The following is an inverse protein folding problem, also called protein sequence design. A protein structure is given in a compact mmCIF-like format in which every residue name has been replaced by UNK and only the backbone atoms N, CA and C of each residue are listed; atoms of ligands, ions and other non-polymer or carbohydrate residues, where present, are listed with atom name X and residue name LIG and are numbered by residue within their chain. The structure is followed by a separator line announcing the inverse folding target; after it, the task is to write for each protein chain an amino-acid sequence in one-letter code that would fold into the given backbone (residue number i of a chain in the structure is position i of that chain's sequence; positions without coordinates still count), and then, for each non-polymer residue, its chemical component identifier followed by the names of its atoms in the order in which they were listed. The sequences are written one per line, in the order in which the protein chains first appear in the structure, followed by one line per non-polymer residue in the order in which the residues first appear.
data_IF_750221304614
#
_entry.id   IF_750221304614
#
_cell.length_a   1.000
_cell.length_b   1.000
_cell.length_c   1.000
_cell.angle_alpha   90.00
_cell.angle_beta   90.00
_cell.angle_gamma   90.00
#
_symmetry.space_group_name_H-M   'P 1'
#
loop_
_entity.id
_entity.type
_entity.pdbx_description
1 polymer ?
#
# COMPACT_ATOMS: atom_id res chain seq x y z
N UNK A 1 -0.01 -45.77 -15.92
CA UNK A 1 0.84 -44.94 -15.24
C UNK A 1 1.45 -44.22 -16.34
N UNK A 2 1.00 -44.43 -17.69
CA UNK A 2 1.98 -43.50 -18.60
C UNK A 2 2.03 -42.20 -19.16
N UNK A 3 0.21 -41.30 -18.54
CA UNK A 3 0.08 -39.74 -19.13
C UNK A 3 0.49 -38.96 -18.34
N UNK A 4 0.54 -39.09 -16.51
CA UNK A 4 1.33 -37.96 -15.99
C UNK A 4 2.71 -37.27 -16.34
N UNK A 5 3.51 -38.11 -16.64
CA UNK A 5 4.55 -37.41 -17.09
C UNK A 5 4.85 -36.62 -18.67
N UNK A 6 3.96 -37.00 -19.30
CA UNK A 6 4.02 -36.18 -20.68
C UNK A 6 2.67 -34.55 -20.29
N UNK A 7 2.14 -34.60 -19.56
CA UNK A 7 1.07 -33.45 -18.53
C UNK A 7 2.47 -32.44 -18.02
N UNK A 8 3.28 -32.85 -17.83
CA UNK A 8 4.43 -32.48 -16.38
C UNK A 8 5.33 -31.73 -17.43
N UNK A 9 6.02 -32.78 -19.03
CA UNK A 9 7.02 -31.78 -19.48
C UNK A 9 6.52 -31.16 -20.43
N UNK A 10 4.79 -31.27 -20.77
CA UNK A 10 4.36 -30.02 -21.47
C UNK A 10 4.33 -28.71 -20.64
N UNK A 11 3.86 -28.64 -19.53
CA UNK A 11 3.63 -27.92 -18.51
C UNK A 11 5.41 -27.34 -18.29
N UNK A 12 6.14 -27.76 -18.11
CA UNK A 12 7.72 -27.16 -17.77
C UNK A 12 8.13 -26.31 -19.07
N UNK A 13 8.00 -27.02 -20.57
CA UNK A 13 8.45 -26.67 -21.61
C UNK A 13 7.25 -24.80 -22.01
N UNK A 14 6.26 -24.83 -21.40
CA UNK A 14 4.78 -23.82 -21.43
C UNK A 14 5.74 -22.77 -20.29
N UNK A 15 6.49 -23.21 -19.21
CA UNK A 15 6.97 -22.15 -17.99
C UNK A 15 8.46 -21.71 -18.39
N UNK A 16 9.11 -22.57 -19.41
CA UNK A 16 10.20 -22.11 -20.09
C UNK A 16 10.23 -21.06 -20.99
N UNK A 17 9.21 -21.60 -21.86
CA UNK A 17 8.49 -21.25 -22.70
C UNK A 17 8.45 -19.56 -22.72
N UNK A 18 7.49 -19.14 -21.45
CA UNK A 18 7.07 -18.03 -20.72
C UNK A 18 8.49 -17.17 -20.04
N UNK A 19 9.41 -17.86 -19.89
CA UNK A 19 10.47 -17.25 -19.40
C UNK A 19 11.28 -16.75 -20.48
N UNK A 20 11.38 -16.57 -21.91
CA UNK A 20 12.11 -16.02 -22.64
C UNK A 20 11.08 -15.16 -23.37
N UNK A 21 10.06 -14.88 -23.01
CA UNK A 21 9.29 -13.76 -23.68
C UNK A 21 10.12 -12.43 -23.02
N UNK A 22 11.19 -11.49 -23.45
CA UNK A 22 12.04 -10.73 -22.69
C UNK A 22 10.82 -9.95 -22.33
N UNK A 23 11.13 -9.12 -20.86
CA UNK A 23 10.24 -7.86 -20.46
C UNK A 23 10.44 -6.84 -21.68
N UNK A 24 9.31 -6.70 -22.71
CA UNK A 24 9.22 -5.25 -22.80
C UNK A 24 8.79 -4.11 -22.63
N UNK A 25 9.27 -3.79 -21.41
CA UNK A 25 8.63 -2.86 -20.59
C UNK A 25 9.91 -2.34 -19.96
N UNK A 26 10.69 -1.59 -20.34
CA UNK A 26 12.14 -1.41 -19.75
C UNK A 26 12.30 0.34 -19.45
N UNK A 27 11.23 0.60 -20.07
CA UNK A 27 11.36 2.33 -19.82
C UNK A 27 9.70 3.15 -19.47
N UNK A 28 10.11 4.12 -18.88
CA UNK A 28 8.33 4.72 -18.65
C UNK A 28 7.52 4.88 -19.73
N UNK A 29 8.10 5.18 -20.45
CA UNK A 29 7.30 5.16 -22.06
C UNK A 29 6.61 4.09 -22.00
N UNK A 30 7.40 2.87 -21.83
CA UNK A 30 6.57 1.63 -22.28
C UNK A 30 5.52 0.89 -21.53
N UNK A 31 6.01 1.30 -20.16
CA UNK A 31 4.52 1.33 -19.10
C UNK A 31 3.26 2.24 -19.90
N UNK A 32 3.41 3.59 -19.70
CA UNK A 32 2.58 4.57 -19.95
C UNK A 32 1.54 3.90 -21.49
N UNK A 33 2.14 3.48 -22.18
CA UNK A 33 1.32 2.59 -23.47
C UNK A 33 0.56 1.49 -23.08
N UNK A 34 1.03 0.53 -21.92
CA UNK A 34 0.49 -0.58 -21.29
C UNK A 34 -0.60 0.47 -20.52
N UNK A 35 -0.74 1.13 -20.01
CA UNK A 35 -1.60 1.90 -19.22
C UNK A 35 -2.81 2.03 -19.98
N UNK A 36 -2.32 2.76 -21.21
CA UNK A 36 -3.26 3.15 -22.57
C UNK A 36 -4.22 1.78 -22.95
N UNK A 37 -3.57 0.64 -23.25
CA UNK A 37 -4.14 -0.18 -23.65
C UNK A 37 -4.82 -0.83 -22.24
N UNK A 38 -4.84 -1.10 -21.20
CA UNK A 38 -5.48 -1.31 -20.08
C UNK A 38 -6.43 -0.71 -19.66
N UNK A 39 -6.46 0.57 -19.73
CA UNK A 39 -7.93 1.67 -19.53
C UNK A 39 -8.73 1.57 -20.67
N UNK A 40 -8.47 0.71 -22.03
CA UNK A 40 -9.39 0.24 -22.51
C UNK A 40 -9.89 -1.06 -22.64
N UNK A 41 -9.10 -2.00 -22.32
CA UNK A 41 -9.12 -3.42 -21.76
C UNK A 41 -8.43 -3.90 -20.66
N UNK A 42 -9.19 -3.52 -19.54
CA UNK A 42 -8.66 -3.57 -18.08
C UNK A 42 -7.89 -5.63 -18.27
N UNK A 43 -9.28 -6.87 -18.95
CA UNK A 43 -8.75 -7.38 -18.89
C UNK A 43 -7.76 -8.48 -19.91
N UNK A 44 -6.62 -7.14 -20.49
CA UNK A 44 -6.10 -7.91 -21.31
C UNK A 44 -4.54 -8.57 -20.73
N UNK A 45 -4.65 -9.73 -20.81
CA UNK A 45 -3.59 -10.51 -19.80
C UNK A 45 -2.57 -10.60 -20.18
N UNK A 46 -2.19 -10.18 -21.30
CA UNK A 46 -0.74 -10.23 -22.04
C UNK A 46 0.01 -9.07 -21.48
N UNK A 47 -1.07 -8.20 -21.82
CA UNK A 47 -0.26 -6.28 -21.12
C UNK A 47 -0.18 -6.59 -20.05
N UNK A 48 -0.60 -6.87 -19.16
CA UNK A 48 -0.90 -7.19 -17.76
C UNK A 48 -0.24 -8.01 -17.39
N UNK A 49 0.33 -9.22 -17.69
CA UNK A 49 1.96 -9.76 -17.58
C UNK A 49 2.84 -9.07 -17.70
N UNK A 50 3.04 -8.37 -18.59
CA UNK A 50 3.94 -7.43 -18.93
C UNK A 50 4.29 -6.24 -17.94
N UNK A 51 3.15 -5.92 -17.43
CA UNK A 51 3.16 -4.58 -16.21
C UNK A 51 3.86 -5.91 -15.29
N UNK A 52 2.87 -6.23 -14.68
CA UNK A 52 3.46 -7.43 -13.60
C UNK A 52 5.17 -7.63 -13.59
N UNK A 53 5.50 -8.31 -14.96
CA UNK A 53 6.98 -8.50 -15.10
C UNK A 53 7.60 -7.37 -14.80
N UNK A 54 7.37 -5.95 -15.33
CA UNK A 54 8.15 -5.14 -15.19
C UNK A 54 8.06 -4.18 -13.76
N UNK A 55 7.15 -4.55 -12.91
CA UNK A 55 6.57 -4.13 -11.75
C UNK A 55 7.85 -4.74 -10.60
N UNK A 56 8.34 -6.46 -10.63
CA UNK A 56 8.75 -7.45 -10.49
C UNK A 56 10.50 -6.68 -11.03
N UNK A 57 10.68 -6.92 -11.99
CA UNK A 57 11.99 -6.84 -12.72
C UNK A 57 13.06 -5.95 -13.12
N UNK A 58 11.82 -4.61 -13.30
CA UNK A 58 11.78 -3.13 -13.75
C UNK A 58 13.70 -2.28 -13.02
N UNK A 59 13.87 -1.66 -13.35
CA UNK A 59 14.75 -0.40 -12.52
C UNK A 59 13.90 0.00 -11.47
N UNK A 60 14.55 0.86 -10.62
CA UNK A 60 13.03 1.58 -9.59
C UNK A 60 12.34 2.66 -10.50
N UNK A 61 12.36 3.43 -11.59
CA UNK A 61 11.19 3.94 -11.87
C UNK A 61 10.25 3.52 -12.68
N UNK A 62 10.75 2.46 -13.11
CA UNK A 62 9.59 1.23 -14.28
C UNK A 62 9.23 0.39 -12.66
N UNK A 63 9.53 -0.23 -12.12
CA UNK A 63 9.05 -1.01 -10.86
C UNK A 63 8.04 0.32 -10.10
N UNK A 64 8.31 1.43 -10.07
CA UNK A 64 7.25 2.21 -9.13
C UNK A 64 6.21 2.42 -10.10
N UNK A 65 6.32 3.04 -11.45
CA UNK A 65 5.28 3.42 -12.37
C UNK A 65 4.39 2.08 -12.95
N UNK A 66 4.97 0.78 -13.23
CA UNK A 66 4.30 -0.27 -13.34
C UNK A 66 3.78 -0.88 -11.87
N UNK A 67 3.97 -0.83 -10.69
CA UNK A 67 2.88 -0.84 -9.30
C UNK A 67 1.81 0.47 -9.59
N UNK A 68 2.42 1.48 -9.75
CA UNK A 68 1.11 2.50 -9.63
C UNK A 68 -0.08 2.30 -10.75
N UNK A 69 -0.11 1.74 -12.21
CA UNK A 69 -0.52 1.41 -13.18
C UNK A 69 -1.51 -0.34 -12.57
N UNK A 70 -0.24 -0.82 -11.68
CA UNK A 70 -1.79 -2.06 -11.12
C UNK A 70 -2.51 -1.51 -9.91
N UNK A 71 -1.95 -0.64 -9.25
CA UNK A 71 -2.07 -0.24 -8.01
C UNK A 71 -4.38 0.61 -8.25
N UNK A 72 -3.60 1.41 -9.64
CA UNK A 72 -4.87 1.52 -10.66
C UNK A 72 -6.21 1.22 -10.64
N UNK A 73 -5.47 -0.26 -11.57
CA UNK A 73 -6.27 -0.94 -11.75
C UNK A 73 -7.40 -1.83 -10.66
N UNK A 74 -6.79 -1.67 -9.64
CA UNK A 74 -7.61 -2.61 -8.99
C UNK A 74 -7.38 -3.92 -8.52
N UNK A 75 -6.66 -4.48 -9.20
CA UNK A 75 -6.56 -6.14 -9.73
C UNK A 75 -6.10 -7.43 -8.20
N UNK A 76 -6.44 -7.82 -8.42
CA UNK A 76 -6.24 -9.59 -7.53
C UNK A 76 -5.49 -9.86 -8.17
N UNK A 77 -4.85 -9.81 -9.32
CA UNK A 77 -3.85 -10.19 -9.77
C UNK A 77 -2.47 -9.99 -9.43
N UNK A 78 -2.25 -8.49 -8.86
CA UNK A 78 -1.23 -7.47 -8.40
C UNK A 78 -1.08 -7.87 -6.89
N UNK A 79 -1.82 -8.57 -6.07
CA UNK A 79 -1.93 -8.82 -4.73
C UNK A 79 -0.95 -9.27 -4.02
N UNK A 80 -0.36 -10.46 -4.70
CA UNK A 80 1.01 -10.90 -3.55
C UNK A 80 2.10 -10.42 -4.62
N UNK A 81 2.47 -9.39 -5.60
CA UNK A 81 3.58 -8.48 -5.78
C UNK A 81 3.00 -6.78 -4.62
N UNK A 82 2.26 -6.62 -4.46
CA UNK A 82 1.81 -5.86 -3.26
C UNK A 82 2.27 -6.09 -2.15
N UNK A 83 1.88 -7.83 -1.65
CA UNK A 83 2.62 -8.01 -0.07
C UNK A 83 3.87 -8.48 -0.19
N UNK A 84 4.72 -8.31 -1.39
CA UNK A 84 5.93 -8.63 -1.56
C UNK A 84 6.69 -7.31 -1.61
N UNK A 85 6.21 -6.39 -2.34
CA UNK A 85 7.30 -5.38 -2.74
C UNK A 85 6.69 -4.30 -1.39
N UNK A 86 5.46 -4.37 -0.89
CA UNK A 86 5.62 -3.28 0.52
C UNK A 86 6.36 -3.63 1.55
N UNK A 87 7.12 -4.68 1.41
CA UNK A 87 8.49 -4.95 2.50
C UNK A 87 9.40 -5.32 2.01
N UNK A 88 9.81 -5.57 0.79
CA UNK A 88 11.36 -5.79 0.57
C UNK A 88 11.53 -5.40 -0.75
N UNK A 89 10.73 -4.39 -1.72
CA UNK A 89 11.55 -3.67 -2.25
C UNK A 89 12.55 -2.53 -1.72
N UNK A 90 13.91 -2.54 -2.34
CA UNK A 90 14.80 -1.59 -1.56
C UNK A 90 14.65 0.26 -2.03
N UNK A 91 13.51 0.42 -2.92
CA UNK A 91 13.36 1.65 -2.81
C UNK A 91 11.70 1.71 -2.02
N UNK A 92 11.88 3.39 -1.84
CA UNK A 92 11.03 3.69 -0.91
C UNK A 92 9.62 3.86 -1.30
N UNK A 93 9.77 4.34 -2.69
CA UNK A 93 8.55 4.83 -3.45
C UNK A 93 8.25 3.34 -3.50
N UNK A 94 8.86 2.86 -4.01
CA UNK A 94 7.80 1.54 -4.81
C UNK A 94 7.35 1.12 -3.75
N UNK A 95 7.71 0.48 -2.32
CA UNK A 95 6.68 0.59 -1.12
C UNK A 95 5.63 1.04 -0.44
N UNK A 96 5.71 2.11 -0.65
CA UNK A 96 4.80 3.56 -0.52
C UNK A 96 3.35 2.96 -1.47
N UNK A 97 3.51 2.71 -2.82
CA UNK A 97 2.56 2.28 -3.73
C UNK A 97 1.88 1.17 -3.81
N UNK A 98 3.29 -0.06 -3.16
CA UNK A 98 2.34 -1.32 -3.15
C UNK A 98 1.86 -1.11 -1.95
N UNK A 99 1.72 -0.21 -0.63
CA UNK A 99 1.33 -0.32 0.52
C UNK A 99 -0.67 0.79 0.27
N UNK A 100 -0.16 1.58 -1.06
CA UNK A 100 -1.29 1.95 -1.61
C UNK A 100 -2.36 0.84 -2.43
N UNK A 101 -1.73 0.30 -2.61
CA UNK A 101 -2.11 -1.02 -3.65
C UNK A 101 -3.14 -2.09 -2.55
N UNK A 102 -2.14 -2.24 -1.65
CA UNK A 102 -2.62 -2.81 -0.60
C UNK A 102 -4.08 -2.45 0.40
N UNK A 103 -4.21 -1.02 0.35
CA UNK A 103 -5.13 -0.67 0.89
C UNK A 103 -6.32 -0.41 0.03
N UNK A 104 -5.98 -0.37 -1.30
CA UNK A 104 -7.47 -0.87 -2.07
C UNK A 104 -8.08 -2.42 -2.02
N UNK A 105 -7.18 -3.41 -1.88
CA UNK A 105 -7.48 -4.26 -1.94
C UNK A 105 -8.14 -5.29 -0.44
N UNK A 106 -7.69 -4.35 0.74
CA UNK A 106 -7.77 -4.54 2.20
C UNK A 106 -9.14 -5.51 2.32
N UNK A 107 -10.44 -5.23 1.96
CA UNK A 107 -11.45 -5.42 1.91
C UNK A 107 -12.25 -7.15 1.67
N UNK A 108 -10.90 -7.41 0.47
CA UNK A 108 -10.86 -8.43 -0.09
C UNK A 108 -10.24 -9.57 0.66
N UNK A 109 -9.15 -8.89 1.28
CA UNK A 109 -7.68 -9.83 1.17
C UNK A 109 -7.01 -8.86 3.09
N UNK A 110 -7.55 -9.70 4.02
CA UNK A 110 -7.09 -9.91 5.40
C UNK A 110 -5.57 -9.69 5.47
N UNK A 111 -4.78 -10.09 5.27
CA UNK A 111 -3.68 -10.45 5.32
C UNK A 111 -2.80 -8.74 4.33
N UNK A 112 -3.44 -8.24 3.69
CA UNK A 112 -2.97 -6.87 3.63
C UNK A 112 -2.80 -6.33 5.05
N UNK A 113 -3.42 -6.33 5.79
CA UNK A 113 -3.24 -5.42 6.85
C UNK A 113 -2.46 -5.87 7.97
N UNK A 114 -1.50 -7.32 7.85
CA UNK A 114 -0.58 -7.30 8.40
C UNK A 114 1.13 -6.55 7.88
N UNK A 115 0.28 -6.16 6.23
CA UNK A 115 1.75 -5.97 5.91
C UNK A 115 1.11 -4.32 6.02
N UNK A 116 0.51 -3.53 6.05
CA UNK A 116 0.23 -2.64 6.38
C UNK A 116 0.90 -2.08 7.26
N UNK A 117 0.35 -2.89 8.95
CA UNK A 117 0.99 -2.50 10.18
C UNK A 117 2.61 -2.57 9.88
N UNK A 118 3.24 -3.55 9.39
CA UNK A 118 4.75 -3.39 9.39
C UNK A 118 5.18 -2.15 8.42
N UNK A 119 4.35 -1.79 7.54
CA UNK A 119 4.60 -0.35 7.20
C UNK A 119 4.72 0.54 7.69
N UNK A 120 3.71 0.73 8.85
CA UNK A 120 4.05 1.86 9.60
C UNK A 120 5.22 2.13 10.49
N UNK A 121 6.12 0.79 10.49
CA UNK A 121 7.29 0.70 11.24
C UNK A 121 8.22 0.65 10.21
N UNK A 122 7.94 1.03 9.03
CA UNK A 122 9.16 0.86 8.27
C UNK A 122 9.86 1.71 8.64
N UNK A 123 11.47 1.78 7.68
CA UNK A 123 12.48 2.69 7.81
C UNK A 123 12.60 3.35 7.52
N UNK A 124 11.78 4.14 6.44
CA UNK A 124 11.39 5.41 5.39
C UNK A 124 10.35 6.33 5.60
N UNK A 125 10.02 7.19 6.12
CA UNK A 125 9.06 8.14 7.09
C UNK A 125 8.29 8.74 5.59
N UNK A 126 8.17 8.22 4.87
CA UNK A 126 6.77 8.37 3.87
C UNK A 126 6.83 6.71 3.68
N UNK A 127 7.24 6.03 3.62
CA UNK A 127 6.41 4.75 4.00
C UNK A 127 5.74 4.67 5.27
N UNK A 128 6.08 5.37 6.16
CA UNK A 128 5.27 5.15 7.89
C UNK A 128 4.13 6.11 7.27
N UNK A 129 4.17 7.56 6.93
CA UNK A 129 2.99 8.33 6.71
C UNK A 129 2.33 7.63 5.50
N UNK A 130 2.82 7.49 4.58
CA UNK A 130 1.52 6.39 3.42
C UNK A 130 0.92 5.72 4.10
N UNK A 131 1.57 4.52 4.51
CA UNK A 131 0.79 3.32 5.55
C UNK A 131 0.13 3.77 6.73
N UNK A 132 0.18 5.19 7.53
CA UNK A 132 -0.75 5.66 8.47
C UNK A 132 -2.11 6.04 7.58
N UNK A 133 -1.97 6.61 6.64
CA UNK A 133 -3.25 7.01 5.46
C UNK A 133 -4.07 6.45 5.21
N UNK A 134 -3.42 5.26 5.25
CA UNK A 134 -4.10 3.84 4.40
C UNK A 134 -4.35 3.21 5.51
N UNK A 135 -4.27 2.80 6.83
CA UNK A 135 -4.81 2.68 7.78
C UNK A 135 -6.11 3.68 8.30
N UNK A 136 -6.09 4.71 8.03
CA UNK A 136 -7.02 5.76 8.89
C UNK A 136 -8.19 5.14 7.70
N UNK A 137 -7.80 5.13 6.12
CA UNK A 137 -8.90 5.12 5.42
C UNK A 137 -9.68 3.95 5.28
N UNK A 138 -8.50 2.64 5.83
CA UNK A 138 -9.68 1.28 6.22
C UNK A 138 -10.18 1.24 7.35
N UNK A 139 -9.61 1.89 8.33
CA UNK A 139 -10.48 1.97 9.80
C UNK A 139 -10.44 0.47 10.50
N UNK A 140 -9.37 0.01 10.31
CA UNK A 140 -9.90 -1.74 10.56
C UNK A 140 -9.29 -1.35 12.09
N UNK A 141 -10.14 -2.55 13.67
CA UNK A 141 -9.58 -2.18 14.58
C UNK A 141 -7.70 -2.61 15.08
N UNK A 142 -7.79 -3.47 13.94
CA UNK A 142 -6.35 -3.93 14.14
C UNK A 142 -5.27 -3.14 14.02
N UNK A 143 -5.44 -2.11 12.88
CA UNK A 143 -4.72 -0.88 12.85
C UNK A 143 -4.76 0.23 13.95
N UNK A 144 -5.48 0.54 15.00
CA UNK A 144 -5.84 0.94 16.05
C UNK A 144 -4.58 1.62 16.76
N UNK A 145 -4.14 0.12 17.03
CA UNK A 145 -2.79 0.37 18.39
C UNK A 145 -1.55 0.63 17.59
N UNK A 146 -1.24 0.29 16.70
CA UNK A 146 -0.30 0.67 15.53
C UNK A 146 -0.40 2.26 15.34
N UNK A 147 -1.38 2.56 14.94
CA UNK A 147 -1.45 4.32 14.67
C UNK A 147 -1.05 4.84 15.89
N UNK A 148 -1.99 4.56 17.42
CA UNK A 148 -1.46 5.12 18.74
C UNK A 148 -0.38 5.14 18.72
N UNK A 149 0.19 4.11 18.37
CA UNK A 149 1.76 4.10 18.82
C UNK A 149 2.53 4.88 18.34
N UNK A 150 2.23 5.69 16.83
CA UNK A 150 2.68 6.30 16.04
C UNK A 150 2.77 7.72 16.50
N UNK A 151 1.83 8.25 17.58
CA UNK A 151 1.96 9.39 18.11
C UNK A 151 2.52 9.76 18.86
N UNK A 152 3.88 8.68 19.46
CA UNK A 152 4.93 8.78 20.21
C UNK A 152 6.34 8.97 19.30
N UNK A 153 6.31 8.68 17.81
CA UNK A 153 7.32 9.36 17.10
C UNK A 153 8.28 10.53 17.61
N UNK A 154 9.14 10.80 17.09
CA UNK A 154 10.62 11.31 16.99
C UNK A 154 9.94 12.58 15.93
N UNK A 155 9.31 12.06 14.67
CA UNK A 155 9.16 12.92 13.69
C UNK A 155 7.85 13.34 13.78
N UNK A 156 7.74 14.40 13.87
CA UNK A 156 6.32 15.77 14.20
C UNK A 156 5.51 15.36 12.81
N UNK A 157 5.95 14.98 11.87
CA UNK A 157 4.85 14.50 10.50
C UNK A 157 4.29 12.96 10.48
N UNK A 158 4.96 12.42 11.34
CA UNK A 158 4.27 11.19 11.43
C UNK A 158 3.48 11.34 12.90
N UNK A 159 3.48 12.08 13.98
CA UNK A 159 2.66 12.18 14.52
C UNK A 159 1.51 12.85 14.19
N UNK A 160 1.47 13.92 13.40
CA UNK A 160 0.52 14.71 12.82
C UNK A 160 -0.49 13.71 11.70
N UNK A 161 0.20 12.81 10.83
CA UNK A 161 -0.18 12.13 10.22
C UNK A 161 -1.20 10.48 10.82
N UNK A 162 -0.88 10.50 12.26
CA UNK A 162 -1.03 9.43 12.77
C UNK A 162 -1.89 10.31 13.90
N UNK A 163 -2.56 11.39 14.34
CA UNK A 163 -3.85 11.89 14.54
C UNK A 163 -4.60 12.17 13.74
N UNK A 164 -4.29 12.45 12.31
CA UNK A 164 -5.27 12.51 11.19
C UNK A 164 -5.42 10.98 10.47
N UNK A 165 -4.87 9.77 11.08
CA UNK A 165 -5.40 8.60 10.74
C UNK A 165 -6.21 8.75 11.81
N UNK A 166 -6.30 9.06 13.16
CA UNK A 166 -7.49 8.34 13.79
C UNK A 166 -8.54 8.92 13.82
N UNK A 167 -8.92 9.93 12.77
CA UNK A 167 -10.11 11.06 12.94
C UNK A 167 -11.60 9.83 13.11
N UNK A 168 -11.43 8.82 12.42
CA UNK A 168 -12.69 8.33 12.20
C UNK A 168 -12.79 7.11 13.18
N UNK A 169 -11.73 6.62 13.80
CA UNK A 169 -11.78 5.25 14.98
C UNK A 169 -12.59 5.81 16.17
N UNK A 170 -13.95 5.18 16.24
CA UNK A 170 -14.48 5.31 17.56
C UNK A 170 -14.41 4.47 18.82
N UNK A 171 -12.94 4.78 19.62
CA UNK A 171 -12.62 4.18 20.74
C UNK A 171 -12.35 5.54 21.69
N UNK A 172 -12.59 5.05 22.91
CA UNK A 172 -12.01 6.34 23.83
C UNK A 172 -10.64 6.26 24.54
N UNK A 173 -10.25 5.53 23.87
CA UNK A 173 -8.17 5.59 23.64
C UNK A 173 -7.76 6.81 22.90
N UNK A 174 -8.58 7.28 21.71
CA UNK A 174 -8.31 7.97 20.50
C UNK A 174 -8.34 9.21 21.54
N UNK A 175 -9.76 9.54 22.04
CA UNK A 175 -10.35 11.00 22.15
C UNK A 175 -8.79 11.27 23.70
N UNK A 176 -8.46 10.42 24.49
CA UNK A 176 -7.87 10.64 25.53
C UNK A 176 -6.14 11.23 24.98
N UNK A 177 -5.88 10.11 23.87
CA UNK A 177 -4.43 10.42 23.14
C UNK A 177 -4.38 11.63 22.41
N UNK A 178 -5.52 12.25 22.27
CA UNK A 178 -5.73 13.51 21.19
C UNK A 178 -5.77 14.53 22.53
N UNK A 179 -6.52 14.37 23.62
CA UNK A 179 -6.21 15.53 24.61
C UNK A 179 -5.35 15.77 25.02
N UNK A 180 -4.30 14.45 25.53
CA UNK A 180 -3.03 14.32 25.77
C UNK A 180 -1.58 15.71 24.87
N UNK A 181 -1.79 15.03 23.51
CA UNK A 181 -1.26 15.97 22.31
C UNK A 181 -1.52 16.97 22.03
N UNK A 182 -2.59 17.60 22.23
CA UNK A 182 -3.42 19.32 22.16
C UNK A 182 -2.72 19.88 23.28
N UNK A 183 -2.80 19.52 24.51
CA UNK A 183 -2.14 20.18 25.69
C UNK A 183 -0.81 19.59 25.34
N UNK A 184 0.10 18.66 25.24
CA UNK A 184 1.59 18.66 25.93
C UNK A 184 2.53 18.03 24.87
N UNK A 185 2.26 18.23 23.48
CA UNK A 185 3.48 17.84 22.53
C UNK A 185 3.85 19.00 22.36
N UNK A 186 5.15 18.73 22.17
CA UNK A 186 6.73 20.58 21.67
C UNK A 186 6.38 20.59 20.91
N UNK A 187 5.26 20.44 19.84
CA UNK A 187 5.21 20.89 18.50
C UNK A 187 3.94 21.38 18.44
N UNK A 188 4.05 22.39 18.19
CA UNK A 188 2.69 23.98 17.58
C UNK A 188 1.83 23.44 16.75
N UNK A 189 2.36 22.58 15.99
CA UNK A 189 1.62 22.54 14.58
C UNK A 189 0.90 20.67 15.35
N UNK A 190 1.63 20.17 15.96
CA UNK A 190 1.22 18.86 16.31
C UNK A 190 0.21 19.06 17.33
N UNK A 191 0.18 19.95 18.42
CA UNK A 191 -1.15 20.74 19.22
C UNK A 191 -2.03 20.74 18.31
N UNK A 192 -1.86 21.81 17.19
CA UNK A 192 -3.07 22.56 16.38
C UNK A 192 -3.96 21.67 15.58
N UNK A 193 -2.85 20.49 15.20
CA UNK A 193 -3.80 18.82 14.59
C UNK A 193 -4.73 18.34 15.33
N UNK A 194 -3.98 18.14 16.53
CA UNK A 194 -4.83 17.70 17.50
C UNK A 194 -6.05 18.24 18.03
N UNK A 195 -6.19 19.39 18.20
CA UNK A 195 -7.39 20.12 18.63
C UNK A 195 -8.62 20.10 17.24
N UNK A 196 -7.82 19.71 16.46
CA UNK A 196 -8.78 20.28 14.87
C UNK A 196 -9.90 19.06 14.96
N UNK A 197 -8.64 17.71 15.09
CA UNK A 197 -9.44 16.46 15.12
C UNK A 197 -10.43 15.93 16.41
N UNK A 198 -9.72 16.89 17.34
CA UNK A 198 -11.03 16.81 18.38
C UNK A 198 -12.27 17.62 18.20
N UNK A 199 -12.24 18.69 17.09
CA UNK A 199 -13.38 19.30 17.05
C UNK A 199 -14.54 18.49 16.11
N UNK A 200 -13.57 18.06 14.77
CA UNK A 200 -14.25 17.27 13.78
C UNK A 200 -15.17 16.16 14.41
N UNK A 201 -14.42 15.42 15.93
CA UNK A 201 -15.03 14.03 15.88
C UNK A 201 -15.74 14.79 16.92
N UNK A 202 -15.89 15.55 17.94
CA UNK A 202 -17.01 16.14 18.50
C UNK A 202 -18.17 16.03 17.56
N UNK A 203 -18.11 16.78 16.33
CA UNK A 203 -19.39 17.27 15.59
C UNK A 203 -20.21 16.31 14.87
N UNK A 204 -18.90 14.84 14.77
CA UNK A 204 -19.59 13.95 14.23
C UNK A 204 -19.93 12.56 14.94
N UNK A 205 -19.76 13.04 16.52
CA UNK A 205 -20.52 12.20 17.29
C UNK A 205 -22.06 12.14 17.71
N UNK A 206 -22.73 12.65 17.01
CA UNK A 206 -24.24 12.94 17.48
C UNK A 206 -25.13 12.63 15.55
N UNK A 207 -24.27 11.83 14.80
CA UNK A 207 -24.64 11.26 14.08
C UNK A 207 -24.78 9.69 13.79
#
# INVERSE_FOLDING_TARGET
MKNNFFIFTLFLIFLISCSEKNVTLRRIEDINKAEKKLAKNPKNEEVLLEVLNAAQNGNREVRAEAMWVLSNLETEIAYSDFLKASVEDPDFNVRCIAVMGLGKLAASNPEAIDSIKRAISDTDLQVQMEALKVAGNINAPELLNPILDSLSSKNKWVRMTAIESLKDYKDAKVDRALDLLSSGDSDYAVKSIAEQVIEYRKGNAYE
#
